data_IF_381286828254
#
_entry.id   IF_381286828254
#
_cell.length_a   1.000
_cell.length_b   1.000
_cell.length_c   1.000
_cell.angle_alpha   90.00
_cell.angle_beta   90.00
_cell.angle_gamma   90.00
#
_symmetry.space_group_name_H-M   'P 1'
#
loop_
_entity.id
_entity.type
_entity.pdbx_description
1 polymer ?
#
# COMPACT_ATOMS: atom_id res chain seq x y z
N UNK A 1 9.30 -36.03 12.18
CA UNK A 1 8.67 -35.32 11.08
C UNK A 1 7.98 -34.47 11.73
N UNK A 2 8.36 -32.91 12.26
CA UNK A 2 8.20 -32.14 13.27
C UNK A 2 7.34 -31.08 12.29
N UNK A 3 5.94 -31.04 12.65
CA UNK A 3 4.92 -29.94 12.67
C UNK A 3 5.32 -28.22 12.52
N UNK A 4 5.93 -27.63 11.89
CA UNK A 4 5.94 -26.54 11.71
C UNK A 4 4.87 -25.72 12.69
N UNK A 5 4.44 -25.39 13.52
CA UNK A 5 3.38 -24.22 13.99
C UNK A 5 3.76 -23.29 13.35
N UNK A 6 2.76 -23.42 12.15
CA UNK A 6 2.68 -22.18 11.26
C UNK A 6 2.36 -20.81 12.01
N UNK A 7 2.73 -20.11 12.55
CA UNK A 7 2.79 -18.78 13.39
C UNK A 7 1.39 -18.15 13.07
N UNK A 8 0.36 -18.78 13.47
CA UNK A 8 -0.64 -17.76 12.75
C UNK A 8 -0.94 -16.35 13.29
N UNK A 9 -0.82 -15.33 12.23
CA UNK A 9 -0.78 -13.70 12.51
C UNK A 9 -2.75 -13.58 13.57
N UNK A 10 -2.27 -13.08 14.53
CA UNK A 10 -2.94 -12.44 15.19
C UNK A 10 -4.04 -11.21 14.96
N UNK A 11 -4.86 -10.95 15.14
CA UNK A 11 -5.90 -10.08 14.50
C UNK A 11 -5.29 -8.60 14.94
N UNK A 12 -4.71 -8.20 15.85
CA UNK A 12 -4.14 -7.35 16.23
C UNK A 12 -2.58 -6.82 15.13
N UNK A 13 -1.93 -8.04 15.11
CA UNK A 13 -0.67 -8.16 13.84
C UNK A 13 -1.46 -8.06 12.67
N UNK A 14 -2.19 -8.68 12.08
CA UNK A 14 -2.59 -7.97 10.67
C UNK A 14 -3.18 -6.92 10.42
N UNK A 15 -3.89 -6.40 11.67
CA UNK A 15 -4.41 -4.90 11.64
C UNK A 15 -3.36 -4.00 11.54
N UNK A 16 -2.30 -4.33 12.44
CA UNK A 16 -1.17 -3.10 12.64
C UNK A 16 -0.64 -3.88 11.37
N UNK A 17 -0.01 -4.46 10.51
CA UNK A 17 0.36 -4.80 9.09
C UNK A 17 -0.26 -4.12 8.33
N UNK A 18 -1.71 -3.90 8.20
CA UNK A 18 -2.65 -2.99 7.20
C UNK A 18 -2.32 -1.75 7.18
N UNK A 19 -2.31 -1.31 8.71
CA UNK A 19 -2.25 -0.10 9.16
C UNK A 19 -0.97 0.62 8.43
N UNK A 20 0.09 0.04 8.74
CA UNK A 20 1.58 -0.07 8.53
C UNK A 20 1.68 0.61 7.06
N UNK A 21 1.13 -0.54 5.89
CA UNK A 21 1.07 -0.33 4.66
C UNK A 21 0.54 0.78 4.19
N UNK A 22 -0.49 1.24 4.73
CA UNK A 22 -1.49 2.21 4.82
C UNK A 22 -0.71 3.82 4.76
N UNK A 23 0.01 3.58 5.90
CA UNK A 23 0.71 4.97 6.35
C UNK A 23 1.94 5.24 5.29
N UNK A 24 2.44 4.00 5.41
CA UNK A 24 4.19 3.68 4.73
C UNK A 24 3.89 4.53 3.38
N UNK A 25 3.10 4.19 2.55
CA UNK A 25 2.86 4.58 1.11
C UNK A 25 2.97 6.30 0.81
N UNK A 26 2.32 6.79 1.45
CA UNK A 26 2.21 8.46 1.13
C UNK A 26 1.40 9.05 2.28
N UNK A 27 0.74 8.79 3.36
CA UNK A 27 0.22 9.69 4.53
C UNK A 27 0.97 10.67 4.94
N UNK A 28 2.52 10.92 5.04
CA UNK A 28 3.31 12.07 5.38
C UNK A 28 2.96 12.92 4.11
N UNK A 29 3.05 12.75 2.54
CA UNK A 29 3.39 13.50 1.62
C UNK A 29 1.70 14.17 1.31
N UNK A 30 0.36 13.42 1.75
CA UNK A 30 -0.39 14.17 1.61
C UNK A 30 -0.66 15.81 2.19
N UNK A 31 -0.38 16.00 3.59
CA UNK A 31 -0.43 17.23 3.78
C UNK A 31 -0.19 18.36 3.04
N UNK A 32 1.11 17.76 2.62
CA UNK A 32 1.94 19.27 1.21
C UNK A 32 1.20 19.21 0.22
N UNK A 33 0.79 17.98 -0.18
CA UNK A 33 -0.59 17.98 -1.62
C UNK A 33 -1.47 18.56 -1.37
N UNK A 34 -1.84 18.86 -0.13
CA UNK A 34 -3.33 19.19 0.33
C UNK A 34 -3.40 20.47 0.68
N UNK A 35 -1.76 21.16 0.93
CA UNK A 35 -1.70 22.75 1.82
C UNK A 35 -2.51 24.17 0.75
N UNK A 36 -2.46 23.86 -0.73
CA UNK A 36 -2.82 25.08 -1.52
C UNK A 36 -4.50 24.80 -1.56
N UNK A 37 -5.37 23.43 -1.02
CA UNK A 37 -6.44 23.49 -1.01
C UNK A 37 -7.18 23.87 0.16
N UNK A 38 -6.88 23.68 1.35
CA UNK A 38 -7.20 24.26 2.49
C UNK A 38 -8.20 23.54 3.00
N UNK A 39 -9.26 24.11 3.83
CA UNK A 39 -10.43 23.45 4.05
C UNK A 39 -11.08 22.45 2.83
N UNK A 40 -11.56 22.72 1.28
CA UNK A 40 -11.87 21.76 0.42
C UNK A 40 -11.34 20.18 0.78
N UNK A 41 -10.33 20.17 1.39
CA UNK A 41 -9.68 18.57 1.53
C UNK A 41 -10.26 18.03 2.70
N UNK A 42 -11.32 18.73 3.67
CA UNK A 42 -11.96 18.08 4.29
C UNK A 42 -12.89 16.75 3.40
N UNK A 43 -13.52 17.41 2.64
CA UNK A 43 -14.37 16.72 1.46
C UNK A 43 -13.70 15.67 1.08
N UNK A 44 -12.63 15.90 0.39
CA UNK A 44 -11.99 14.96 -0.43
C UNK A 44 -11.46 13.69 0.80
N UNK A 45 -11.22 13.88 1.97
CA UNK A 45 -10.92 13.32 2.92
C UNK A 45 -12.11 11.90 3.01
N UNK A 46 -13.58 13.13 3.06
CA UNK A 46 -14.45 12.55 3.77
C UNK A 46 -14.92 11.37 2.67
N UNK A 47 -14.77 11.80 0.72
CA UNK A 47 -15.12 10.83 0.21
C UNK A 47 -14.23 9.82 0.11
N UNK A 48 -13.17 9.58 0.47
CA UNK A 48 -11.78 8.65 0.43
C UNK A 48 -11.89 7.94 1.61
N UNK A 49 -12.19 8.17 2.97
CA UNK A 49 -13.01 7.10 3.89
C UNK A 49 -13.85 6.74 3.29
N UNK A 50 -15.06 7.42 2.77
CA UNK A 50 -16.38 6.58 2.22
C UNK A 50 -15.70 5.38 1.31
N UNK A 51 -15.51 5.73 0.51
CA UNK A 51 -14.99 5.02 -0.27
C UNK A 51 -14.06 3.55 -0.34
N UNK A 52 -13.24 3.84 0.92
CA UNK A 52 -12.65 2.81 1.62
C UNK A 52 -13.34 2.04 2.68
N UNK A 53 -13.89 2.75 3.21
CA UNK A 53 -15.31 1.54 4.30
C UNK A 53 -15.83 0.73 3.07
N UNK A 54 -16.34 1.43 2.06
CA UNK A 54 -17.41 0.81 0.96
C UNK A 54 -16.51 -0.42 0.40
N UNK A 55 -15.61 -0.44 0.28
CA UNK A 55 -14.29 -1.59 -0.74
C UNK A 55 -14.05 -2.23 0.88
N UNK A 56 -13.82 -2.06 1.85
CA UNK A 56 -13.50 -2.83 2.56
C UNK A 56 -14.48 -3.77 3.11
N UNK A 57 -16.26 -3.35 3.16
CA UNK A 57 -17.19 -3.84 3.03
C UNK A 57 -17.29 -4.89 2.04
N UNK A 58 -16.79 -5.05 1.24
CA UNK A 58 -17.03 -5.70 -0.28
C UNK A 58 -15.98 -6.71 0.26
N UNK A 59 -14.80 -6.56 0.50
CA UNK A 59 -13.64 -7.28 0.89
C UNK A 59 -14.08 -8.09 1.82
N UNK A 60 -14.59 -7.78 3.22
CA UNK A 60 -15.38 -8.37 3.97
C UNK A 60 -16.48 -9.76 4.11
N UNK A 61 -17.61 -9.07 3.29
CA UNK A 61 -18.55 -9.85 2.28
C UNK A 61 -17.80 -11.14 1.68
N UNK A 62 -16.56 -10.70 0.98
CA UNK A 62 -16.67 -11.63 0.04
C UNK A 62 -15.48 -13.01 1.20
N UNK A 63 -14.59 -11.96 1.74
CA UNK A 63 -13.50 -13.03 2.72
C UNK A 63 -14.35 -14.14 3.44
N UNK A 64 -16.07 -13.52 3.95
CA UNK A 64 -16.87 -14.49 4.59
C UNK A 64 -17.08 -15.46 3.60
N UNK A 65 -17.75 -15.56 2.64
CA UNK A 65 -18.63 -16.56 1.39
C UNK A 65 -17.52 -17.03 0.90
N UNK A 66 -16.40 -16.40 0.24
CA UNK A 66 -15.22 -17.38 0.02
C UNK A 66 -14.13 -17.04 0.83
N UNK A 67 -13.74 -18.08 1.68
CA UNK A 67 -12.61 -18.33 2.86
C UNK A 67 -11.77 -18.98 1.54
N UNK A 68 -10.85 -18.34 0.48
CA UNK A 68 -10.05 -19.39 -0.06
C UNK A 68 -8.71 -18.06 0.21
N UNK A 69 -7.68 -19.01 0.22
CA UNK A 69 -6.21 -18.38 0.36
C UNK A 69 -5.99 -18.23 -1.10
N UNK A 70 -5.51 -16.59 -0.64
CA UNK A 70 -5.00 -15.95 -1.91
C UNK A 70 -5.44 -14.58 -2.09
N UNK A 71 -6.91 -14.22 -1.13
CA UNK A 71 -7.47 -12.74 -1.48
C UNK A 71 -8.21 -12.47 -3.09
N UNK A 72 -7.69 -11.29 -3.63
CA UNK A 72 -8.47 -10.88 -4.23
C UNK A 72 -8.02 -11.65 -5.72
N UNK A 73 -6.49 -12.40 -5.99
CA UNK A 73 -6.63 -13.25 -6.97
C UNK A 73 -7.53 -14.26 -6.98
N UNK A 74 -7.81 -14.78 -5.87
CA UNK A 74 -8.36 -16.01 -5.74
C UNK A 74 -10.34 -16.18 -5.86
N UNK A 75 -10.28 -14.61 -5.23
CA UNK A 75 -11.56 -14.38 -5.84
C UNK A 75 -12.12 -13.53 -7.26
N UNK A 76 -11.04 -13.26 -7.99
CA UNK A 76 -11.04 -13.26 -9.64
C UNK A 76 -11.05 -14.69 -10.13
N UNK A 77 -10.13 -15.13 -9.59
CA UNK A 77 -10.34 -16.66 -10.12
C UNK A 77 -11.75 -17.89 -10.17
N UNK A 78 -12.59 -17.18 -8.99
CA UNK A 78 -13.80 -17.76 -8.55
C UNK A 78 -14.86 -17.53 -9.38
N UNK A 79 -14.65 -15.92 -9.40
CA UNK A 79 -15.80 -15.41 -10.30
C UNK A 79 -15.44 -15.30 -12.03
N UNK A 80 -14.19 -15.30 -12.45
CA UNK A 80 -14.25 -14.61 -13.96
C UNK A 80 -13.25 -15.84 -14.49
N UNK A 81 -12.45 -16.98 -13.64
CA UNK A 81 -11.68 -17.87 -14.36
C UNK A 81 -10.33 -17.27 -14.63
N UNK A 82 -9.55 -18.07 -15.17
CA UNK A 82 -8.07 -18.22 -14.99
C UNK A 82 -6.94 -17.68 -15.48
N UNK A 83 -7.81 -16.70 -17.12
CA UNK A 83 -7.39 -15.58 -17.88
C UNK A 83 -7.49 -14.08 -16.56
N UNK A 84 -8.50 -14.00 -16.22
CA UNK A 84 -8.55 -12.95 -15.21
C UNK A 84 -8.00 -12.99 -14.12
N UNK A 85 -7.72 -13.93 -13.36
CA UNK A 85 -6.80 -14.17 -12.04
C UNK A 85 -5.39 -13.78 -12.81
N UNK A 86 -5.14 -14.43 -13.74
CA UNK A 86 -3.88 -14.28 -14.32
C UNK A 86 -3.62 -12.37 -13.97
N UNK A 87 -4.25 -11.38 -14.83
CA UNK A 87 -4.70 -10.34 -14.90
C UNK A 87 -4.13 -9.74 -13.86
N UNK A 88 -5.36 -9.72 -13.26
CA UNK A 88 -5.50 -9.45 -11.59
C UNK A 88 -3.88 -9.44 -10.64
N UNK A 89 -3.77 -10.91 -10.74
CA UNK A 89 -2.09 -11.12 -10.31
C UNK A 89 -1.02 -10.36 -10.68
N UNK A 90 -1.18 -10.19 -12.15
CA UNK A 90 0.33 -9.43 -12.84
C UNK A 90 -0.03 -7.95 -12.48
N UNK A 91 -0.89 -7.56 -12.43
CA UNK A 91 -1.10 -5.95 -12.61
C UNK A 91 -0.92 -5.55 -10.72
N UNK A 92 -1.28 -6.77 -9.60
CA UNK A 92 -0.71 -6.62 -8.33
C UNK A 92 0.49 -6.56 -7.92
N UNK A 93 1.08 -7.45 -8.89
CA UNK A 93 2.73 -7.69 -9.19
C UNK A 93 3.33 -6.27 -9.09
N UNK A 94 3.00 -5.44 -11.09
CA UNK A 94 3.38 -4.41 -11.21
C UNK A 94 3.20 -3.50 -10.05
N UNK A 95 1.93 -3.29 -9.70
CA UNK A 95 1.81 -1.80 -8.80
C UNK A 95 2.61 -2.03 -7.20
N UNK A 96 2.86 -3.39 -6.78
CA UNK A 96 3.91 -3.93 -5.80
C UNK A 96 5.24 -3.32 -6.17
N UNK A 97 5.53 -3.26 -7.62
CA UNK A 97 7.22 -2.65 -7.49
C UNK A 97 6.77 -1.40 -7.92
N UNK A 98 6.09 -1.23 -8.82
CA UNK A 98 5.78 0.96 -8.90
C UNK A 98 5.67 1.73 -7.22
N UNK A 99 4.73 0.76 -6.38
CA UNK A 99 4.74 1.38 -4.76
C UNK A 99 6.25 1.35 -4.38
N UNK A 100 6.91 0.10 -4.39
CA UNK A 100 8.23 0.14 -3.66
C UNK A 100 9.06 1.52 -3.82
N UNK A 101 9.59 1.14 -5.44
CA UNK A 101 9.98 2.73 -5.74
C UNK A 101 9.41 3.92 -5.56
N UNK A 102 7.85 4.20 -5.72
CA UNK A 102 7.30 5.47 -5.16
C UNK A 102 7.71 5.82 -3.85
N UNK A 103 7.87 4.97 -2.77
CA UNK A 103 8.35 4.83 -1.48
C UNK A 103 9.66 5.12 -1.04
N UNK A 104 10.43 4.41 -2.09
CA UNK A 104 12.00 4.85 -2.27
C UNK A 104 12.16 6.69 -2.26
N UNK A 105 11.52 6.91 -3.27
CA UNK A 105 11.31 8.06 -3.61
C UNK A 105 11.19 9.25 -2.59
N UNK A 106 9.83 8.74 -1.86
CA UNK A 106 9.34 9.18 -1.30
C UNK A 106 10.22 9.58 0.53
N UNK A 107 11.07 8.13 0.40
CA UNK A 107 11.97 8.30 1.52
C UNK A 107 13.18 9.15 1.49
N UNK A 108 13.64 9.34 0.39
CA UNK A 108 14.81 10.23 -0.38
C UNK A 108 14.36 11.72 -0.34
N UNK A 109 13.32 12.07 -0.64
CA UNK A 109 12.34 13.14 -0.64
C UNK A 109 12.35 13.87 1.08
N UNK A 110 12.06 12.96 2.14
CA UNK A 110 11.65 13.29 3.24
C UNK A 110 13.62 13.04 3.45
N UNK A 111 14.67 12.65 3.90
CA UNK A 111 15.91 12.78 3.96
C UNK A 111 16.68 14.40 3.21
N UNK A 112 15.80 14.47 1.96
CA UNK A 112 16.27 16.17 1.59
C UNK A 112 15.99 16.95 2.22
N UNK A 113 15.00 17.02 3.66
CA UNK A 113 14.13 18.14 3.61
C UNK A 113 15.20 17.94 5.72
N UNK A 114 15.21 17.11 5.77
CA UNK A 114 16.48 16.65 6.82
C UNK A 114 17.81 17.50 7.16
N UNK A 115 18.61 17.18 5.46
CA UNK A 115 19.90 17.17 5.26
C UNK A 115 19.93 18.55 3.80
N UNK A 116 19.85 19.48 3.94
CA UNK A 116 20.06 20.74 2.68
C UNK A 116 21.35 19.91 2.10
N UNK A 117 22.15 19.35 2.16
CA UNK A 117 23.63 19.19 1.70
C UNK A 117 23.21 18.19 0.75
N UNK A 118 22.04 17.11 0.48
CA UNK A 118 21.78 16.04 -0.39
C UNK A 118 20.63 16.46 -1.49
N UNK A 119 20.56 18.00 -1.97
CA UNK A 119 19.52 18.52 -2.63
C UNK A 119 19.92 18.47 -4.34
N UNK A 120 21.49 18.42 -4.09
CA UNK A 120 22.57 18.61 -5.51
C UNK A 120 22.20 17.08 -6.12
N UNK A 121 21.95 17.09 -7.17
CA UNK A 121 21.87 15.49 -7.90
C UNK A 121 23.17 14.84 -7.94
N UNK A 122 24.30 15.17 -7.75
CA UNK A 122 25.52 14.63 -7.65
C UNK A 122 26.35 14.03 -6.23
N UNK A 123 25.55 14.64 -5.08
CA UNK A 123 26.13 14.62 -3.81
C UNK A 123 25.19 12.93 -3.26
N UNK A 124 23.97 12.89 -4.19
CA UNK A 124 23.50 11.57 -3.78
C UNK A 124 23.73 10.22 -4.41
N UNK A 125 24.43 10.94 -5.41
CA UNK A 125 25.50 9.29 -6.19
C UNK A 125 26.47 9.24 -5.26
N UNK A 126 27.52 10.15 -5.34
CA UNK A 126 28.76 9.97 -4.42
C UNK A 126 28.26 9.08 -2.82
N UNK A 127 27.41 9.16 -2.36
CA UNK A 127 26.99 8.19 -1.12
C UNK A 127 26.34 6.76 -1.29
N UNK A 128 25.87 6.95 -2.11
CA UNK A 128 25.58 5.33 -2.45
C UNK A 128 26.75 4.98 -3.76
N UNK A 129 27.98 5.05 -3.66
CA UNK A 129 29.24 4.54 -4.27
C UNK A 129 30.68 4.56 -3.11
N UNK A 130 30.19 4.74 -1.77
CA UNK A 130 30.67 4.68 -0.63
C UNK A 130 30.45 3.38 0.45
#
# INVERSE_FOLDING_TARGET
MSREKTAQLGLAMCTALVVGNMIGSGVFLLPASLAPYGWNAIVGWMVTIAGGLCLAGVFAALSRRLPLEGGGYAYARAAFGPAAAFMVAWSYWIATWVGNAGLAVAAVSYLGVLAPGLQHPVAGALTACG
#
